data_IF_076402243560
#
_entry.id   IF_076402243560
#
_cell.length_a   1.000
_cell.length_b   1.000
_cell.length_c   1.000
_cell.angle_alpha   90.00
_cell.angle_beta   90.00
_cell.angle_gamma   90.00
#
_symmetry.space_group_name_H-M   'P 1'
#
loop_
_entity.id
_entity.type
_entity.pdbx_description
1 polymer ?
2 non-polymer ?
3 water ?
#
# COMPACT_ATOMS: atom_id res chain seq x y z
N UNK A 4 14.03 26.19 -9.29
CA UNK A 4 12.54 26.24 -9.45
C UNK A 4 11.86 24.87 -9.36
N UNK A 5 12.48 23.84 -9.92
CA UNK A 5 11.90 22.50 -9.93
C UNK A 5 12.10 21.80 -8.58
N UNK A 6 11.02 21.28 -8.00
CA UNK A 6 11.11 20.54 -6.75
C UNK A 6 11.44 19.08 -7.05
N UNK A 7 12.58 18.62 -6.55
CA UNK A 7 13.01 17.24 -6.74
C UNK A 7 12.89 16.40 -5.47
N UNK A 8 12.98 17.03 -4.30
CA UNK A 8 13.03 16.30 -3.05
C UNK A 8 11.79 16.50 -2.22
N UNK A 9 11.22 15.39 -1.74
CA UNK A 9 10.09 15.41 -0.81
C UNK A 9 10.51 14.76 0.50
N UNK A 10 10.11 15.34 1.62
CA UNK A 10 10.50 14.81 2.94
C UNK A 10 9.30 14.27 3.70
N UNK A 11 9.60 13.46 4.70
CA UNK A 11 8.57 12.98 5.62
C UNK A 11 7.94 14.15 6.37
N UNK A 12 8.76 15.09 6.83
CA UNK A 12 8.25 16.24 7.59
C UNK A 12 7.17 17.04 6.86
N UNK A 13 7.29 17.14 5.54
CA UNK A 13 6.33 17.88 4.71
C UNK A 13 5.20 17.02 4.11
N UNK A 14 5.27 15.72 4.36
CA UNK A 14 4.32 14.79 3.82
C UNK A 14 3.01 14.88 4.59
N UNK A 15 1.97 14.34 3.95
CA UNK A 15 0.71 14.05 4.63
C UNK A 15 0.80 12.66 5.22
N UNK A 16 0.46 12.56 6.50
CA UNK A 16 0.57 11.31 7.25
C UNK A 16 -0.73 11.04 7.96
N UNK A 17 -1.27 9.84 7.75
CA UNK A 17 -2.56 9.48 8.31
C UNK A 17 -2.71 7.98 8.36
N UNK A 18 -3.69 7.53 9.14
CA UNK A 18 -4.02 6.12 9.27
C UNK A 18 -5.28 5.79 8.47
N UNK A 19 -5.23 4.66 7.78
CA UNK A 19 -6.29 4.21 6.88
C UNK A 19 -6.37 2.69 7.04
N UNK A 20 -7.50 2.16 7.51
CA UNK A 20 -7.71 0.70 7.57
C UNK A 20 -6.61 -0.06 8.31
N UNK A 21 -6.00 0.54 9.33
CA UNK A 21 -4.96 -0.14 10.10
C UNK A 21 -3.53 0.10 9.65
N UNK A 22 -3.33 0.84 8.56
CA UNK A 22 -1.97 1.17 8.11
C UNK A 22 -1.68 2.65 8.30
N UNK A 23 -0.41 2.97 8.48
CA UNK A 23 0.04 4.36 8.59
C UNK A 23 0.73 4.72 7.27
N UNK A 24 0.14 5.69 6.58
CA UNK A 24 0.60 6.13 5.27
C UNK A 24 1.40 7.41 5.37
N UNK A 25 2.46 7.49 4.57
CA UNK A 25 3.20 8.72 4.36
C UNK A 25 3.09 9.05 2.88
N UNK A 26 2.28 10.05 2.56
CA UNK A 26 2.08 10.47 1.18
C UNK A 26 2.90 11.74 0.96
N UNK A 27 3.99 11.59 0.21
CA UNK A 27 4.94 12.69 0.03
C UNK A 27 4.33 13.88 -0.70
N UNK A 28 3.43 13.59 -1.64
CA UNK A 28 2.82 14.63 -2.46
C UNK A 28 3.38 14.68 -3.87
N UNK A 29 4.12 13.64 -4.28
CA UNK A 29 4.60 13.54 -5.66
C UNK A 29 3.43 13.68 -6.63
N UNK A 30 3.64 14.49 -7.67
CA UNK A 30 2.69 14.59 -8.77
C UNK A 30 3.44 14.23 -10.04
N UNK A 31 3.01 13.15 -10.67
CA UNK A 31 3.65 12.64 -11.88
C UNK A 31 2.69 11.58 -12.42
N UNK A 32 2.19 11.75 -13.66
CA UNK A 32 1.19 10.80 -14.15
C UNK A 32 1.68 9.36 -14.23
N UNK A 33 2.99 9.16 -14.36
CA UNK A 33 3.54 7.82 -14.57
C UNK A 33 3.51 6.94 -13.33
N UNK A 34 3.70 7.53 -12.15
CA UNK A 34 3.72 6.76 -10.91
C UNK A 34 3.85 7.66 -9.72
N UNK A 35 3.34 7.17 -8.60
CA UNK A 35 3.56 7.85 -7.35
C UNK A 35 4.00 6.87 -6.29
N UNK A 36 4.86 7.34 -5.41
CA UNK A 36 5.50 6.49 -4.43
C UNK A 36 5.16 7.00 -3.04
N UNK A 37 4.79 6.08 -2.14
CA UNK A 37 4.45 6.41 -0.76
C UNK A 37 5.08 5.39 0.19
N UNK A 38 5.11 5.71 1.48
CA UNK A 38 5.52 4.77 2.51
C UNK A 38 4.28 4.17 3.15
N UNK A 39 4.36 2.90 3.50
CA UNK A 39 3.30 2.23 4.25
C UNK A 39 3.94 1.55 5.45
N UNK A 40 3.38 1.81 6.63
CA UNK A 40 3.77 1.14 7.86
C UNK A 40 2.56 0.38 8.37
N UNK A 41 2.73 -0.90 8.69
CA UNK A 41 1.62 -1.71 9.19
C UNK A 41 2.07 -2.52 10.41
N UNK A 42 1.28 -2.43 11.48
CA UNK A 42 1.59 -3.13 12.72
C UNK A 42 0.98 -4.52 12.78
N UNK A 43 -0.27 -4.64 12.30
CA UNK A 43 -0.97 -5.91 12.31
C UNK A 43 -1.64 -6.22 10.98
N UNK A 44 -2.20 -5.22 10.30
CA UNK A 44 -2.80 -5.48 9.00
C UNK A 44 -3.47 -4.31 8.33
N UNK A 45 -3.83 -4.53 7.07
CA UNK A 45 -4.67 -3.63 6.29
C UNK A 45 -6.04 -4.29 6.30
N UNK A 46 -6.91 -3.81 7.18
CA UNK A 46 -8.16 -4.51 7.49
C UNK A 46 -9.31 -4.11 6.57
N UNK A 47 -9.03 -4.23 5.29
CA UNK A 47 -9.94 -3.90 4.22
C UNK A 47 -9.41 -4.59 2.97
N UNK A 48 -10.31 -5.08 2.13
CA UNK A 48 -9.92 -5.58 0.83
C UNK A 48 -10.43 -4.61 -0.22
N UNK A 49 -9.57 -4.33 -1.19
CA UNK A 49 -9.87 -3.37 -2.24
C UNK A 49 -9.19 -3.81 -3.51
N UNK A 50 -9.55 -3.16 -4.61
CA UNK A 50 -8.77 -3.28 -5.85
C UNK A 50 -8.73 -1.94 -6.56
N UNK A 51 -7.80 -1.82 -7.50
CA UNK A 51 -7.65 -0.61 -8.28
C UNK A 51 -7.79 -1.00 -9.74
N UNK A 52 -8.71 -0.34 -10.44
CA UNK A 52 -9.06 -0.72 -11.81
C UNK A 52 -8.03 -0.33 -12.88
N UNK A 53 -7.10 0.56 -12.53
CA UNK A 53 -6.15 1.08 -13.52
C UNK A 53 -4.67 0.89 -13.16
N UNK A 54 -4.34 0.89 -11.87
CA UNK A 54 -2.93 0.93 -11.46
C UNK A 54 -2.40 -0.34 -10.84
N UNK A 55 -1.15 -0.67 -11.17
CA UNK A 55 -0.43 -1.74 -10.49
C UNK A 55 0.15 -1.21 -9.18
N UNK A 56 0.08 -2.04 -8.14
CA UNK A 56 0.60 -1.70 -6.81
C UNK A 56 1.81 -2.58 -6.55
N UNK A 57 2.98 -1.96 -6.41
CA UNK A 57 4.23 -2.68 -6.18
C UNK A 57 4.77 -2.32 -4.79
N UNK A 58 4.80 -3.31 -3.90
CA UNK A 58 5.25 -3.12 -2.53
C UNK A 58 6.66 -3.66 -2.37
N UNK A 59 7.59 -2.79 -1.99
CA UNK A 59 8.92 -3.24 -1.57
C UNK A 59 8.91 -3.32 -0.04
N UNK A 60 9.28 -4.48 0.51
CA UNK A 60 9.28 -4.65 1.96
C UNK A 60 10.64 -4.26 2.53
N UNK A 61 10.67 -3.15 3.25
CA UNK A 61 11.92 -2.63 3.82
C UNK A 61 12.33 -3.50 4.99
N UNK A 62 11.36 -3.79 5.84
CA UNK A 62 11.59 -4.59 7.03
C UNK A 62 10.32 -5.32 7.46
N UNK A 63 10.49 -6.34 8.28
CA UNK A 63 9.38 -7.08 8.85
C UNK A 63 8.94 -8.27 8.03
N UNK A 64 7.78 -8.80 8.38
CA UNK A 64 7.27 -10.02 7.77
C UNK A 64 5.75 -9.94 7.77
N UNK A 65 5.13 -10.47 6.72
CA UNK A 65 3.68 -10.46 6.60
C UNK A 65 3.21 -11.41 5.52
N UNK A 66 1.96 -11.26 5.13
CA UNK A 66 1.36 -12.10 4.11
C UNK A 66 0.34 -11.27 3.35
N UNK A 67 0.49 -11.24 2.03
CA UNK A 67 -0.48 -10.59 1.15
C UNK A 67 -1.54 -11.60 0.71
N UNK A 68 -2.75 -11.10 0.49
CA UNK A 68 -3.82 -11.89 -0.10
C UNK A 68 -4.24 -11.22 -1.38
N UNK A 69 -3.93 -11.87 -2.50
CA UNK A 69 -4.09 -11.30 -3.83
C UNK A 69 -5.06 -12.18 -4.58
N UNK A 70 -6.25 -11.64 -4.87
CA UNK A 70 -7.38 -12.44 -5.31
C UNK A 70 -7.53 -13.69 -4.43
N UNK A 71 -7.44 -13.45 -3.12
CA UNK A 71 -7.60 -14.47 -2.06
C UNK A 71 -6.43 -15.45 -1.91
N UNK A 72 -5.41 -15.32 -2.75
CA UNK A 72 -4.25 -16.20 -2.72
C UNK A 72 -3.22 -15.65 -1.75
N UNK A 73 -2.77 -16.49 -0.82
CA UNK A 73 -1.77 -16.07 0.16
C UNK A 73 -0.40 -16.00 -0.47
N UNK A 74 0.30 -14.89 -0.22
CA UNK A 74 1.65 -14.64 -0.71
C UNK A 74 2.50 -14.12 0.45
N UNK A 75 3.28 -15.01 1.08
CA UNK A 75 4.16 -14.61 2.16
C UNK A 75 5.16 -13.57 1.68
N UNK A 76 5.47 -12.62 2.54
CA UNK A 76 6.38 -11.53 2.19
C UNK A 76 7.27 -11.19 3.37
N UNK A 77 8.53 -10.90 3.07
CA UNK A 77 9.47 -10.51 4.09
C UNK A 77 10.44 -9.47 3.60
N UNK A 78 11.28 -9.02 4.52
CA UNK A 78 12.26 -7.98 4.24
C UNK A 78 13.05 -8.27 2.97
N UNK A 79 13.06 -7.28 2.07
CA UNK A 79 13.77 -7.27 0.77
C UNK A 79 13.00 -7.90 -0.40
N UNK A 80 11.81 -8.44 -0.12
CA UNK A 80 10.95 -8.99 -1.16
C UNK A 80 10.24 -7.88 -1.90
N UNK A 81 9.91 -8.14 -3.15
CA UNK A 81 9.10 -7.22 -3.95
C UNK A 81 7.80 -7.93 -4.30
N UNK A 82 6.67 -7.31 -3.94
CA UNK A 82 5.36 -7.87 -4.22
C UNK A 82 4.70 -7.01 -5.29
N UNK A 83 4.43 -7.63 -6.44
CA UNK A 83 3.99 -6.95 -7.66
C UNK A 83 2.54 -7.33 -7.94
N UNK A 84 1.62 -6.40 -7.69
CA UNK A 84 0.19 -6.65 -7.92
C UNK A 84 -0.32 -5.94 -9.17
N UNK A 85 -0.83 -6.69 -10.16
CA UNK A 85 -1.38 -6.04 -11.35
C UNK A 85 -2.69 -5.33 -11.06
N UNK A 86 -3.16 -4.49 -11.99
CA UNK A 86 -4.46 -3.85 -11.80
C UNK A 86 -5.59 -4.87 -11.67
N UNK A 87 -6.71 -4.42 -11.12
CA UNK A 87 -7.91 -5.23 -11.00
C UNK A 87 -7.73 -6.51 -10.19
N UNK A 88 -6.84 -6.46 -9.20
CA UNK A 88 -6.55 -7.59 -8.33
C UNK A 88 -6.96 -7.22 -6.91
N UNK A 89 -7.79 -8.05 -6.28
CA UNK A 89 -8.17 -7.80 -4.90
C UNK A 89 -6.95 -7.92 -3.99
N UNK A 90 -6.80 -6.97 -3.08
CA UNK A 90 -5.66 -6.86 -2.17
C UNK A 90 -6.11 -6.70 -0.73
N UNK A 91 -5.56 -7.53 0.16
CA UNK A 91 -5.37 -7.11 1.55
C UNK A 91 -4.09 -7.75 2.06
N UNK A 92 -3.68 -7.42 3.27
CA UNK A 92 -2.46 -7.99 3.81
C UNK A 92 -2.44 -7.89 5.32
N UNK A 93 -1.76 -8.86 5.94
CA UNK A 93 -1.51 -8.83 7.37
C UNK A 93 -0.01 -8.82 7.60
N UNK A 94 0.41 -8.34 8.76
CA UNK A 94 1.80 -8.39 9.12
C UNK A 94 2.27 -7.21 9.91
N UNK A 95 3.54 -7.28 10.29
CA UNK A 95 4.25 -6.16 10.87
C UNK A 95 5.37 -5.82 9.89
N UNK A 96 5.16 -4.78 9.10
CA UNK A 96 6.07 -4.46 8.00
C UNK A 96 6.17 -2.97 7.76
N UNK A 97 7.33 -2.57 7.24
CA UNK A 97 7.56 -1.25 6.69
C UNK A 97 7.81 -1.43 5.20
N UNK A 98 7.09 -0.69 4.37
CA UNK A 98 7.12 -0.87 2.93
C UNK A 98 7.19 0.45 2.18
N UNK A 99 7.65 0.36 0.94
CA UNK A 99 7.62 1.46 -0.01
C UNK A 99 6.71 0.99 -1.13
N UNK A 100 5.65 1.74 -1.40
CA UNK A 100 4.64 1.34 -2.37
C UNK A 100 4.69 2.25 -3.59
N UNK A 101 4.78 1.64 -4.77
CA UNK A 101 4.63 2.34 -6.03
C UNK A 101 3.26 2.05 -6.62
N UNK A 102 2.54 3.10 -6.99
CA UNK A 102 1.29 2.96 -7.72
C UNK A 102 1.50 3.54 -9.11
N UNK A 103 1.34 2.70 -10.13
CA UNK A 103 1.68 3.08 -11.52
C UNK A 103 0.51 2.69 -12.40
N UNK A 104 0.23 3.53 -13.40
CA UNK A 104 -0.06 4.96 -13.29
C UNK A 104 -0.38 5.53 -11.93
N UNK A 105 -0.14 6.83 -11.80
CA UNK A 105 -0.30 7.55 -10.56
C UNK A 105 -1.60 7.20 -9.85
N UNK A 106 -1.49 7.04 -8.54
CA UNK A 106 -2.64 6.79 -7.69
C UNK A 106 -3.72 7.84 -7.90
N UNK A 107 -4.94 7.36 -8.14
CA UNK A 107 -6.14 8.19 -8.15
C UNK A 107 -7.18 7.45 -7.32
N UNK A 108 -7.62 8.07 -6.23
CA UNK A 108 -8.64 7.47 -5.34
C UNK A 108 -9.91 7.01 -6.08
N UNK A 109 -10.27 7.69 -7.17
CA UNK A 109 -11.41 7.30 -8.00
C UNK A 109 -11.29 5.90 -8.61
N UNK A 110 -10.06 5.42 -8.75
CA UNK A 110 -9.80 4.11 -9.37
C UNK A 110 -9.88 2.96 -8.38
N UNK A 111 -9.95 3.26 -7.09
CA UNK A 111 -9.97 2.22 -6.08
C UNK A 111 -11.41 1.85 -5.75
N UNK A 112 -11.61 0.59 -5.42
CA UNK A 112 -12.93 0.03 -5.17
C UNK A 112 -12.85 -0.77 -3.88
N UNK A 113 -13.79 -0.51 -2.97
CA UNK A 113 -13.91 -1.22 -1.70
C UNK A 113 -14.62 -2.54 -1.93
N UNK A 114 -14.04 -3.63 -1.43
CA UNK A 114 -14.68 -4.94 -1.49
C UNK A 114 -15.32 -5.27 -0.15
N UNK A 115 -14.53 -5.24 0.92
CA UNK A 115 -15.03 -5.56 2.26
C UNK A 115 -14.10 -5.04 3.33
N UNK A 116 -14.66 -4.85 4.52
CA UNK A 116 -13.87 -4.70 5.73
C UNK A 116 -13.44 -6.06 6.23
N UNK A 117 -12.37 -6.06 7.02
CA UNK A 117 -11.80 -7.27 7.61
C UNK A 117 -11.69 -7.09 9.12
N UNK A 118 -12.14 -8.08 9.88
CA UNK A 118 -12.02 -8.02 11.33
C UNK A 118 -10.55 -8.03 11.75
N UNK A 119 -10.21 -7.22 12.76
CA UNK A 119 -8.83 -7.17 13.28
C UNK A 119 -8.37 -8.54 13.81
N UNK A 120 -9.31 -9.36 14.29
CA UNK A 120 -9.01 -10.71 14.76
C UNK A 120 -8.52 -11.68 13.67
N UNK A 121 -8.74 -11.33 12.41
CA UNK A 121 -8.31 -12.17 11.30
C UNK A 121 -6.79 -12.15 11.10
N UNK A 122 -6.12 -11.09 11.54
CA UNK A 122 -4.66 -11.05 11.44
C UNK A 122 -4.06 -11.86 12.58
N UNK A 123 -3.10 -12.74 12.27
CA UNK A 123 -2.40 -13.49 13.31
C UNK A 123 -1.19 -12.76 13.88
N UNK A 124 -0.98 -11.51 13.47
CA UNK A 124 0.13 -10.70 13.96
C UNK A 124 -0.28 -9.83 15.15
X LIG B 1 -2.74 4.82 -0.71
X LIG B 1 -3.22 6.10 -0.51
X LIG B 1 -2.59 7.07 -1.25
X LIG B 1 -1.57 6.90 -2.15
X LIG B 1 -1.14 5.54 -2.33
X LIG B 1 -1.73 4.57 -1.62
X LIG B 1 -4.13 6.34 0.26
X LIG B 1 -1.11 7.88 -2.75
X LIG B 1 -3.36 3.73 0.04
X LIG B 1 -4.28 2.83 -0.79
X LIG B 1 -4.30 1.59 0.11
X LIG B 1 -2.87 1.54 0.65
X LIG B 1 -5.56 3.42 -0.96
X LIG B 1 -5.21 1.76 1.19
X LIG B 1 -2.33 2.88 0.51
X LIG B 1 -1.93 0.58 -0.03
X LIG B 1 -2.10 -0.72 0.46
#
# INVERSE_FOLDING_TARGET
GSHMTKYKYTVEESERFNKHGIDLTVYGQVDPSATVVRVSVERGHFQEFFNVRSSYTYYVVSGQGVFYLNSEAVPAGATDLITVPPNTRIHYFGSMEMVLTVAPAFNEQDERHVRFISESESPY
URI N1 C2 N3 C4 C5 C6 O2 O4 C1' C2' C3' C4' O2' O3' O4' C5' O5'
#
